data_IF_150019966424
#
_entry.id   IF_150019966424
#
_cell.length_a   1.000
_cell.length_b   1.000
_cell.length_c   1.000
_cell.angle_alpha   90.00
_cell.angle_beta   90.00
_cell.angle_gamma   90.00
#
_symmetry.space_group_name_H-M   'P 1'
#
loop_
_entity.id
_entity.type
_entity.pdbx_description
1 polymer ?
#
# COMPACT_ATOMS: atom_id res chain seq x y z
N UNK A 1 -19.79 19.21 -15.46
CA UNK A 1 -18.44 19.00 -15.41
C UNK A 1 -17.21 20.23 -14.56
N UNK A 2 -17.27 21.14 -14.73
CA UNK A 2 -16.94 22.12 -14.15
C UNK A 2 -16.93 22.11 -12.43
N UNK A 3 -17.78 21.83 -11.96
CA UNK A 3 -17.67 21.45 -10.08
C UNK A 3 -16.92 20.39 -10.39
N UNK A 4 -16.77 19.61 -11.02
CA UNK A 4 -16.18 18.09 -10.38
C UNK A 4 -14.99 17.99 -10.79
N UNK A 5 -14.67 19.21 -11.48
CA UNK A 5 -12.98 19.08 -11.51
C UNK A 5 -12.52 20.15 -10.95
N UNK A 6 -13.15 21.37 -10.39
CA UNK A 6 -13.03 21.84 -9.19
C UNK A 6 -12.79 21.38 -8.33
N UNK A 7 -13.30 20.48 -7.55
CA UNK A 7 -13.91 19.71 -6.55
C UNK A 7 -12.34 18.99 -6.77
N UNK A 8 -12.24 18.48 -7.10
CA UNK A 8 -11.06 17.46 -7.06
C UNK A 8 -9.61 18.56 -7.68
N UNK A 9 -9.59 19.34 -7.92
CA UNK A 9 -8.74 20.59 -7.42
C UNK A 9 -8.27 21.01 -6.20
N UNK A 10 -9.83 21.34 -5.89
CA UNK A 10 -9.49 22.24 -4.24
C UNK A 10 -9.27 20.69 -3.85
N UNK A 11 -9.47 19.61 -3.36
CA UNK A 11 -8.89 18.61 -3.15
C UNK A 11 -7.47 18.17 -2.61
N UNK A 12 -7.24 18.23 -4.21
CA UNK A 12 -5.40 18.53 -3.87
C UNK A 12 -4.62 19.59 -3.55
N UNK A 13 -5.78 20.43 -2.87
CA UNK A 13 -4.53 21.51 -2.33
C UNK A 13 -4.43 21.48 -0.92
N UNK A 14 -5.45 20.53 -0.03
CA UNK A 14 -5.50 20.17 1.26
C UNK A 14 -4.79 19.20 1.34
N UNK A 15 -4.41 18.39 0.46
CA UNK A 15 -3.73 17.39 1.22
C UNK A 15 -2.19 17.20 0.75
N UNK A 16 -1.28 17.37 2.06
CA UNK A 16 -0.45 16.91 1.54
C UNK A 16 0.55 15.65 1.33
N UNK A 17 0.04 14.56 1.53
CA UNK A 17 -0.18 13.43 1.56
C UNK A 17 -0.83 12.62 0.14
N UNK A 18 -0.03 12.34 -0.59
CA UNK A 18 -0.74 11.84 -1.98
C UNK A 18 -1.95 10.89 -1.92
N UNK A 19 -1.52 9.84 -0.75
CA UNK A 19 -1.60 8.56 -0.58
C UNK A 19 -3.21 8.81 0.21
N UNK A 20 -2.84 9.58 0.51
CA UNK A 20 -4.40 10.12 1.45
C UNK A 20 -5.52 10.39 0.41
N UNK A 21 -4.76 11.70 -0.08
CA UNK A 21 -5.46 12.23 -1.50
C UNK A 21 -6.43 11.66 -2.44
N UNK A 22 -5.24 10.16 -2.99
CA UNK A 22 -5.54 9.42 -3.50
C UNK A 22 -7.03 8.04 -3.21
N UNK A 23 -7.17 8.24 -1.79
CA UNK A 23 -8.09 7.24 -1.43
C UNK A 23 -9.35 7.87 -0.92
N UNK A 24 -9.20 9.23 -0.73
CA UNK A 24 -10.42 10.44 -0.45
C UNK A 24 -10.70 10.42 -1.86
N UNK A 25 -10.44 10.93 -2.85
CA UNK A 25 -10.59 10.86 -4.67
C UNK A 25 -11.32 9.43 -4.86
N UNK A 26 -11.00 8.40 -4.45
CA UNK A 26 -11.58 6.91 -4.93
C UNK A 26 -12.54 7.08 -3.83
N UNK A 27 -12.92 7.00 -2.41
CA UNK A 27 -13.81 6.95 -2.25
C UNK A 27 -14.99 8.40 -2.66
N UNK A 28 -15.05 9.25 -2.65
CA UNK A 28 -15.69 10.27 -3.55
C UNK A 28 -16.40 9.83 -4.93
N UNK A 29 -15.31 9.68 -6.15
CA UNK A 29 -16.05 8.72 -6.99
C UNK A 29 -16.97 7.47 -6.80
N UNK A 30 -16.58 6.50 -6.15
CA UNK A 30 -17.21 5.57 -6.09
C UNK A 30 -18.76 6.18 -5.36
N UNK A 31 -18.83 7.03 -4.97
CA UNK A 31 -20.20 7.45 -4.28
C UNK A 31 -20.50 8.20 -5.33
N UNK A 32 -20.01 8.96 -6.14
CA UNK A 32 -20.52 9.87 -7.38
C UNK A 32 -21.20 8.65 -8.24
N UNK A 33 -20.48 7.21 -8.79
CA UNK A 33 -20.74 6.42 -9.60
C UNK A 33 -22.22 5.45 -8.82
N UNK A 34 -22.48 5.15 -7.64
CA UNK A 34 -23.03 5.24 -7.50
C UNK A 34 -24.10 5.57 -7.39
N UNK A 35 -24.68 6.91 -7.28
CA UNK A 35 -25.59 8.00 -7.22
C UNK A 35 -25.97 8.23 -9.01
N UNK A 36 -25.43 8.12 -9.68
CA UNK A 36 -25.18 7.76 -10.91
C UNK A 36 -26.36 6.53 -11.30
N UNK A 37 -25.54 5.32 -11.32
CA UNK A 37 -26.54 4.27 -11.39
C UNK A 37 -28.17 3.70 -10.47
N UNK A 38 -28.00 4.63 -8.81
CA UNK A 38 -29.07 4.48 -9.06
C UNK A 38 -30.25 5.39 -9.11
N UNK A 39 -30.00 6.32 -9.66
CA UNK A 39 -30.80 7.61 -10.44
C UNK A 39 -31.70 7.14 -11.43
N UNK A 40 -31.35 5.87 -12.09
CA UNK A 40 -32.05 5.59 -13.33
C UNK A 40 -31.71 6.99 -14.59
N UNK A 41 -30.97 7.10 -14.62
CA UNK A 41 -30.94 8.20 -15.51
C UNK A 41 -31.09 7.76 -17.21
N UNK A 42 -31.48 8.36 -18.12
CA UNK A 42 -30.96 8.12 -19.42
C UNK A 42 -29.96 7.48 -19.73
N UNK A 43 -29.91 6.65 -20.85
CA UNK A 43 -28.90 5.71 -21.00
C UNK A 43 -27.97 6.48 -21.71
N UNK A 44 -28.06 7.58 -22.39
CA UNK A 44 -27.10 8.65 -22.70
C UNK A 44 -26.21 9.29 -21.61
N UNK A 45 -27.47 9.94 -20.70
CA UNK A 45 -26.47 10.70 -19.56
C UNK A 45 -25.82 9.97 -18.51
N UNK A 46 -26.08 8.27 -18.51
CA UNK A 46 -25.55 7.65 -17.50
C UNK A 46 -24.10 7.86 -18.36
N UNK A 47 -24.05 7.20 -19.57
CA UNK A 47 -22.88 7.15 -20.01
C UNK A 47 -22.19 7.79 -20.15
N UNK A 48 -22.20 9.40 -20.36
CA UNK A 48 -21.55 10.21 -20.40
C UNK A 48 -20.92 10.30 -18.72
N UNK A 49 -21.58 10.73 -17.96
CA UNK A 49 -20.70 10.82 -16.35
C UNK A 49 -20.24 9.62 -15.95
N UNK A 50 -20.41 8.18 -16.68
CA UNK A 50 -19.60 7.32 -16.31
C UNK A 50 -18.06 7.28 -16.75
N UNK A 51 -18.15 7.66 -18.36
CA UNK A 51 -17.07 7.95 -18.91
C UNK A 51 -16.33 8.93 -19.17
N UNK A 52 -16.83 10.37 -18.57
CA UNK A 52 -16.29 11.04 -17.46
C UNK A 52 -15.37 10.65 -16.35
N UNK A 53 -16.19 10.09 -15.07
CA UNK A 53 -15.49 9.46 -14.34
C UNK A 53 -14.19 8.33 -13.98
N UNK A 54 -14.32 7.53 -15.97
CA UNK A 54 -13.22 6.64 -16.28
C UNK A 54 -11.84 7.15 -16.98
N UNK A 55 -12.58 8.11 -18.09
CA UNK A 55 -11.51 9.28 -18.70
C UNK A 55 -10.58 10.47 -17.92
N UNK A 56 -11.63 10.83 -17.48
CA UNK A 56 -10.46 12.24 -16.43
C UNK A 56 -10.37 12.39 -15.02
N UNK A 57 -10.64 11.40 -14.39
CA UNK A 57 -9.97 11.08 -12.85
C UNK A 57 -8.95 10.77 -13.25
N UNK A 58 -7.80 11.57 -12.83
CA UNK A 58 -6.46 10.48 -12.56
C UNK A 58 -5.84 10.77 -11.60
N UNK A 59 -5.53 9.18 -10.93
CA UNK A 59 -5.43 8.91 -9.58
C UNK A 59 -3.43 8.88 -9.82
N UNK A 60 -2.82 9.88 -8.62
CA UNK A 60 -1.33 9.38 -8.69
C UNK A 60 -0.83 8.15 -8.43
N UNK A 61 -1.27 7.05 -8.06
CA UNK A 61 -1.09 5.41 -7.66
C UNK A 61 -1.95 5.19 -8.21
N UNK A 62 -1.80 3.64 -9.26
CA UNK A 62 -1.94 2.88 -10.31
C UNK A 62 -2.69 1.53 -9.56
N UNK A 63 -2.67 1.91 -7.74
CA UNK A 63 -3.34 1.00 -7.04
C UNK A 63 -4.53 1.21 -6.95
N UNK A 64 -4.43 2.72 -6.67
CA UNK A 64 -5.76 3.22 -6.25
C UNK A 64 -6.57 3.65 -7.29
N UNK A 65 -6.71 3.64 -8.73
CA UNK A 65 -7.23 3.21 -10.29
C UNK A 65 -7.73 1.84 -10.64
N UNK A 66 -6.69 1.12 -10.17
CA UNK A 66 -7.32 -0.39 -10.35
C UNK A 66 -8.50 -0.68 -9.31
N UNK A 67 -8.23 -0.12 -7.77
CA UNK A 67 -9.31 -0.44 -7.13
C UNK A 67 -10.26 0.32 -7.76
N UNK A 68 -10.46 1.29 -8.42
CA UNK A 68 -11.40 2.26 -8.55
C UNK A 68 -12.05 1.43 -9.99
N UNK A 69 -11.40 0.74 -10.70
CA UNK A 69 -11.85 -0.06 -11.91
C UNK A 69 -12.27 -1.13 -11.69
N UNK A 70 -11.98 -1.86 -10.21
CA UNK A 70 -12.84 -3.02 -9.83
C UNK A 70 -13.93 -2.95 -9.53
N UNK A 71 -14.06 -1.59 -8.56
CA UNK A 71 -15.42 -1.45 -7.88
C UNK A 71 -16.40 -0.53 -8.83
N UNK A 72 -16.46 -0.37 -9.63
CA UNK A 72 -16.90 0.45 -10.77
C UNK A 72 -17.60 -1.11 -11.42
N UNK A 73 -16.72 -2.15 -11.42
CA UNK A 73 -17.43 -3.09 -12.57
C UNK A 73 -18.05 -3.87 -11.73
N UNK A 74 -17.91 -3.88 -10.39
CA UNK A 74 -18.54 -4.51 -8.95
C UNK A 74 -20.27 -4.34 -9.15
N UNK A 75 -20.12 -2.51 -9.49
CA UNK A 75 -21.54 -1.51 -9.09
C UNK A 75 -22.15 -1.70 -10.89
N UNK A 76 -21.86 -2.35 -11.87
CA UNK A 76 -22.01 -2.15 -12.86
C UNK A 76 -22.33 -3.73 -13.68
N UNK A 77 -23.99 -4.48 -13.43
CA UNK A 77 -24.03 -5.56 -14.16
C UNK A 77 -23.70 -5.69 -15.31
N UNK A 78 -23.69 -4.07 -16.40
CA UNK A 78 -23.14 -4.21 -17.78
C UNK A 78 -21.72 -4.29 -17.34
N UNK A 79 -21.08 -5.45 -17.71
CA UNK A 79 -19.26 -4.78 -18.63
C UNK A 79 -19.26 -3.48 -19.43
N UNK A 80 -19.28 -2.71 -18.80
CA UNK A 80 -18.57 -1.17 -18.92
C UNK A 80 -17.35 -1.57 -19.76
N UNK A 81 -16.62 -1.68 -20.75
CA UNK A 81 -15.86 -1.98 -21.18
C UNK A 81 -14.06 -1.89 -20.80
N UNK A 82 -13.37 -3.01 -20.42
CA UNK A 82 -12.09 -3.36 -21.02
C UNK A 82 -11.07 -2.96 -19.68
N UNK A 83 -11.37 -3.89 -18.50
CA UNK A 83 -10.22 -4.53 -18.11
C UNK A 83 -10.98 -5.79 -17.68
N UNK A 84 -10.03 -7.01 -18.08
CA UNK A 84 -11.13 -8.48 -18.08
C UNK A 84 -10.54 -8.62 -16.63
N UNK A 85 -11.45 -9.68 -15.84
CA UNK A 85 -11.39 -9.72 -14.68
C UNK A 85 -10.47 -10.56 -13.80
N UNK A 86 -8.91 -11.19 -14.83
CA UNK A 86 -7.65 -11.54 -15.15
C UNK A 86 -6.95 -10.79 -14.76
N UNK A 87 -7.31 -9.62 -15.42
CA UNK A 87 -5.92 -8.63 -15.31
C UNK A 87 -6.42 -7.71 -13.67
N UNK A 88 -7.29 -7.60 -13.52
CA UNK A 88 -7.80 -6.96 -11.92
C UNK A 88 -7.16 -7.96 -10.89
N UNK A 89 -7.14 -9.39 -11.10
CA UNK A 89 -6.92 -10.61 -10.25
C UNK A 89 -5.16 -10.10 -10.45
N UNK A 90 -4.62 -10.27 -11.50
CA UNK A 90 -3.06 -10.56 -11.39
C UNK A 90 -2.61 -9.42 -10.70
N UNK A 91 -3.30 -7.86 -10.90
CA UNK A 91 -2.59 -6.46 -10.36
C UNK A 91 -2.79 -6.43 -8.77
N UNK A 92 -3.92 -7.47 -8.43
CA UNK A 92 -4.27 -7.43 -7.04
C UNK A 92 -3.23 -8.20 -6.50
N UNK A 93 -2.61 -9.41 -6.69
CA UNK A 93 -1.95 -10.25 -7.03
C UNK A 93 -0.79 -9.93 -6.64
N UNK A 94 0.09 -8.92 -7.96
CA UNK A 94 1.10 -8.10 -7.68
C UNK A 94 0.97 -7.37 -6.66
N UNK A 95 0.14 -6.71 -6.38
CA UNK A 95 0.12 -5.66 -4.90
C UNK A 95 0.12 -6.32 -3.52
N UNK A 96 -0.39 -7.04 -3.58
CA UNK A 96 -0.60 -8.03 -2.37
C UNK A 96 0.86 -8.52 -2.56
N UNK A 97 2.18 -9.20 -3.05
CA UNK A 97 2.79 -9.64 -3.45
C UNK A 97 4.23 -8.50 -2.88
N UNK A 98 3.75 -7.07 -3.23
CA UNK A 98 4.62 -5.87 -3.37
C UNK A 98 4.63 -5.50 -1.47
N UNK A 99 3.28 -5.37 -1.19
CA UNK A 99 3.22 -5.05 0.24
C UNK A 99 3.30 -6.40 1.34
N UNK A 100 3.58 -7.57 1.17
CA UNK A 100 3.59 -8.64 1.82
C UNK A 100 5.19 -8.60 1.65
N UNK A 101 5.87 -8.43 0.39
CA UNK A 101 7.84 -8.23 1.02
C UNK A 101 8.25 -7.36 1.01
N UNK A 102 7.59 -5.85 1.13
CA UNK A 102 8.17 -5.13 2.08
C UNK A 102 7.88 -5.26 3.45
N UNK A 103 6.82 -5.63 3.68
CA UNK A 103 6.84 -5.96 5.05
C UNK A 103 7.85 -6.99 5.98
N UNK A 104 7.86 -7.79 5.13
CA UNK A 104 8.70 -8.78 5.21
C UNK A 104 10.47 -7.99 5.08
N UNK A 105 10.59 -7.44 4.15
CA UNK A 105 11.51 -7.14 4.15
C UNK A 105 12.07 -6.39 5.24
N UNK A 106 11.27 -4.98 5.64
CA UNK A 106 11.52 -4.18 6.81
C UNK A 106 11.77 -5.43 8.27
N UNK A 107 10.29 -5.99 8.23
CA UNK A 107 11.06 -7.03 9.18
C UNK A 107 12.21 -7.75 9.61
N UNK A 108 13.18 -8.60 8.43
CA UNK A 108 14.31 -8.99 8.34
C UNK A 108 15.49 -8.11 8.15
N UNK A 109 15.14 -6.87 7.36
CA UNK A 109 16.52 -5.96 8.04
C UNK A 109 16.52 -5.36 9.67
N UNK A 110 15.37 -4.73 10.10
CA UNK A 110 15.51 -4.78 11.69
C UNK A 110 16.10 -6.00 12.13
N UNK A 111 15.80 -7.08 12.16
CA UNK A 111 16.37 -8.31 12.57
C UNK A 111 17.89 -8.64 12.33
N UNK A 112 18.62 -8.41 11.45
CA UNK A 112 19.77 -8.65 10.99
C UNK A 112 20.11 -7.28 11.37
N UNK A 113 19.96 -6.03 11.06
CA UNK A 113 20.42 -4.82 12.01
C UNK A 113 20.79 -5.26 13.55
N UNK A 114 19.88 -5.91 13.98
CA UNK A 114 19.94 -5.79 15.55
C UNK A 114 20.82 -6.93 15.82
N UNK A 115 21.12 -8.13 14.76
CA UNK A 115 21.80 -9.25 15.25
C UNK A 115 23.05 -8.55 14.75
N UNK A 116 23.44 -7.77 13.74
CA UNK A 116 24.80 -6.55 13.42
C UNK A 116 25.44 -5.92 14.85
N UNK A 117 23.94 -5.14 15.04
CA UNK A 117 24.25 -4.33 16.18
C UNK A 117 25.19 -5.82 17.68
N UNK A 118 24.18 -6.42 17.92
CA UNK A 118 24.74 -7.46 19.04
C UNK A 118 26.57 -8.05 18.73
N UNK A 119 26.44 -8.30 17.78
CA UNK A 119 27.86 -8.60 17.25
C UNK A 119 28.85 -7.75 17.41
N UNK A 120 28.69 -6.49 17.12
CA UNK A 120 29.75 -5.40 16.95
C UNK A 120 29.89 -5.39 18.42
N UNK A 121 28.77 -5.18 19.50
CA UNK A 121 28.42 -5.48 21.10
C UNK A 121 29.62 -6.37 22.07
N UNK A 122 29.53 -7.68 20.99
CA UNK A 122 30.71 -8.66 21.66
C UNK A 122 31.52 -8.32 21.27
N UNK A 123 31.97 -8.35 19.91
CA UNK A 123 33.53 -7.98 19.24
C UNK A 123 34.16 -7.13 19.52
N UNK A 124 34.00 -5.67 19.63
CA UNK A 124 34.38 -4.60 19.57
C UNK A 124 34.21 -4.10 21.80
N UNK A 125 33.32 -4.09 21.85
CA UNK A 125 32.91 -4.22 22.91
C UNK A 125 33.21 -5.10 24.57
N UNK A 126 33.26 -6.12 24.24
CA UNK A 126 33.49 -7.16 25.05
C UNK A 126 31.90 -6.95 26.17
N UNK A 127 31.04 -6.64 25.64
CA UNK A 127 30.28 -6.73 26.86
C UNK A 127 29.82 -8.07 27.13
N UNK A 128 29.57 -8.18 27.95
CA UNK A 128 28.49 -9.34 28.49
C UNK A 128 27.08 -9.43 28.24
N UNK A 129 26.19 -10.99 28.29
CA UNK A 129 25.06 -10.69 27.73
C UNK A 129 24.16 -10.03 28.38
N UNK A 130 24.21 -9.71 29.44
CA UNK A 130 23.08 -9.43 30.53
C UNK A 130 23.49 -7.81 29.73
N UNK A 131 24.72 -7.19 29.96
CA UNK A 131 24.71 -5.96 29.68
C UNK A 131 24.33 -5.48 28.11
N UNK A 132 24.44 -6.39 27.16
CA UNK A 132 23.42 -6.42 25.29
C UNK A 132 22.09 -6.68 25.87
N UNK A 133 21.60 -7.80 26.78
CA UNK A 133 20.12 -7.96 26.68
C UNK A 133 19.81 -6.21 26.83
N UNK A 134 20.39 -5.77 28.00
CA UNK A 134 19.41 -4.62 28.69
C UNK A 134 20.47 -3.12 27.61
N UNK A 135 20.74 -3.50 26.79
CA UNK A 135 21.27 -2.27 25.90
C UNK A 135 20.36 -2.37 24.21
N UNK A 136 20.49 -3.40 23.76
CA UNK A 136 19.87 -3.77 22.52
C UNK A 136 18.37 -4.07 22.76
N UNK A 137 17.56 -4.06 24.01
CA UNK A 137 16.52 -5.16 24.10
C UNK A 137 16.17 -5.75 23.76
N UNK A 138 17.27 -6.92 23.73
CA UNK A 138 16.86 -8.18 23.07
C UNK A 138 16.57 -9.59 24.16
N UNK A 139 16.39 -10.59 23.34
CA UNK A 139 16.01 -11.90 24.56
C UNK A 139 17.61 -11.80 24.37
N UNK A 140 17.72 -13.07 25.84
CA UNK A 140 19.16 -13.70 26.15
C UNK A 140 19.37 -14.64 24.95
N UNK A 141 18.23 -15.29 25.25
CA UNK A 141 18.75 -16.24 24.32
C UNK A 141 19.33 -15.84 22.33
N UNK A 142 18.59 -14.78 21.55
CA UNK A 142 18.99 -14.08 20.54
C UNK A 142 20.76 -13.85 21.11
N UNK A 143 21.18 -13.32 22.22
CA UNK A 143 22.61 -12.59 22.59
C UNK A 143 23.61 -14.13 22.56
N UNK A 144 22.78 -14.85 23.16
CA UNK A 144 23.45 -16.19 23.06
C UNK A 144 23.51 -17.04 22.07
N UNK A 145 22.67 -16.80 21.05
CA UNK A 145 22.48 -17.82 19.14
C UNK A 145 24.17 -16.70 18.54
N UNK A 146 23.96 -15.73 18.78
CA UNK A 146 24.75 -14.33 17.92
C UNK A 146 26.01 -14.62 18.56
N UNK A 147 26.44 -14.78 19.73
CA UNK A 147 27.71 -14.94 20.55
C UNK A 147 28.38 -16.22 19.82
N UNK A 148 27.26 -17.54 19.76
CA UNK A 148 27.81 -18.95 19.26
C UNK A 148 28.40 -18.86 17.75
N UNK A 149 27.72 -17.99 16.88
CA UNK A 149 28.00 -17.94 15.87
C UNK A 149 29.62 -17.17 15.93
N UNK A 150 29.42 -16.33 16.45
CA UNK A 150 30.72 -15.19 16.04
C UNK A 150 31.93 -15.63 16.57
N UNK A 151 31.95 -16.89 17.62
CA UNK A 151 33.00 -17.34 17.78
C UNK A 151 33.26 -18.89 17.03
N UNK A 152 31.94 -18.97 16.37
CA UNK A 152 32.53 -20.13 15.00
C UNK A 152 32.92 -19.80 14.03
N UNK A 153 33.21 -17.91 13.67
CA UNK A 153 33.57 -17.34 12.53
C UNK A 153 34.81 -16.96 12.97
N UNK A 154 36.09 -16.97 14.02
CA UNK A 154 37.60 -16.79 14.59
C UNK A 154 37.90 -17.78 14.70
N UNK A 155 37.61 -18.91 14.01
CA UNK A 155 37.84 -20.71 14.37
C UNK A 155 38.58 -20.43 12.86
#
# INVERSE_FOLDING_TARGET
>A
MVILIAKATAFKKKFKDKYLYDQMLLKNNLEIARLILERQLPAEQEEILMNFLFNYINFEFTETKVIFDREINLLSDKNINTMTIQEILVGQAKLQGKRLGLKEGIKEGRKEAKEEEVSRLITKLRFTDEQIVDFAGVSLTTVKKVRRSVARSIH
#
